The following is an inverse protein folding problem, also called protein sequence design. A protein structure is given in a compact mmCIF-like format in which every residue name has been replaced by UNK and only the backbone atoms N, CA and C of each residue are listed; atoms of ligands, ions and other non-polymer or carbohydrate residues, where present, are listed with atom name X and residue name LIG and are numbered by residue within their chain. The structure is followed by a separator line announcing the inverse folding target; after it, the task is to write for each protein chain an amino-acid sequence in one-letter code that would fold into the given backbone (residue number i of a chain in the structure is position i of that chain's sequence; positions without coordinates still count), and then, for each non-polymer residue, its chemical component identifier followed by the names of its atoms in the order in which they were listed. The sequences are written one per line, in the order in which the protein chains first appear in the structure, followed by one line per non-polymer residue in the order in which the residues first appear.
data_IF_490969312939
#
_entry.id   IF_490969312939
#
_cell.length_a   1.000
_cell.length_b   1.000
_cell.length_c   1.000
_cell.angle_alpha   90.00
_cell.angle_beta   90.00
_cell.angle_gamma   90.00
#
_symmetry.space_group_name_H-M   'P 1'
#
loop_
_entity.id
_entity.type
_entity.pdbx_description
1 polymer ?
#
# COMPACT_ATOMS: atom_id res chain seq x y z
N UNK A 1 26.40 5.50 6.41
CA UNK A 1 24.96 5.31 6.67
C UNK A 1 24.05 5.31 8.43
N UNK A 2 23.72 5.96 9.29
CA UNK A 2 23.75 6.17 10.53
C UNK A 2 22.86 5.39 11.31
N UNK A 3 23.47 4.78 12.48
CA UNK A 3 22.68 4.08 13.82
C UNK A 3 21.11 4.25 13.60
N UNK A 4 20.41 5.09 13.55
CA UNK A 4 18.88 4.58 13.12
C UNK A 4 18.44 3.54 12.19
N UNK A 5 19.01 3.09 11.55
CA UNK A 5 18.15 2.06 10.44
C UNK A 5 18.83 0.28 11.46
N UNK A 6 19.53 0.55 12.53
CA UNK A 6 20.30 -0.65 13.35
C UNK A 6 19.51 -1.34 14.27
N UNK A 7 17.80 -0.23 14.38
CA UNK A 7 17.07 -0.69 15.61
C UNK A 7 15.80 -0.39 14.87
N UNK A 8 15.46 -0.44 13.86
CA UNK A 8 14.40 -0.30 13.80
C UNK A 8 13.58 -1.63 12.59
N UNK A 9 12.36 -1.81 13.00
CA UNK A 9 11.66 -0.74 14.02
C UNK A 9 11.82 -0.97 15.37
N UNK A 10 11.43 0.17 16.02
CA UNK A 10 11.95 0.44 17.71
C UNK A 10 11.70 -1.01 18.28
N UNK A 11 12.26 -1.79 19.20
CA UNK A 11 11.22 -2.64 19.55
C UNK A 11 10.23 -2.27 20.91
N UNK A 12 9.14 -2.81 21.11
CA UNK A 12 7.79 -2.78 21.42
C UNK A 12 7.68 -3.72 22.45
N UNK A 13 7.24 -3.00 23.94
CA UNK A 13 6.98 -3.88 25.08
C UNK A 13 5.08 -4.14 24.28
N UNK A 14 4.85 -4.64 25.38
CA UNK A 14 3.24 -5.40 24.96
C UNK A 14 2.09 -4.52 25.25
N UNK A 15 2.12 -3.52 26.06
CA UNK A 15 1.28 -2.25 26.48
C UNK A 15 1.34 -1.05 25.39
N UNK A 16 2.65 -1.04 24.79
CA UNK A 16 3.09 0.23 23.79
C UNK A 16 2.54 -0.29 22.47
N UNK A 17 2.82 -1.93 22.11
CA UNK A 17 2.07 -2.70 20.98
C UNK A 17 0.69 -2.38 20.91
N UNK A 18 -0.04 -2.71 21.75
CA UNK A 18 -1.56 -2.62 21.99
C UNK A 18 -2.01 -1.43 21.64
N UNK A 19 -1.74 -0.10 22.63
CA UNK A 19 -1.61 1.23 22.22
C UNK A 19 -1.57 1.75 20.93
N UNK A 20 -0.49 1.35 19.91
CA UNK A 20 -0.50 2.02 18.93
C UNK A 20 -1.18 1.34 17.90
N UNK A 21 -1.42 -0.16 17.90
CA UNK A 21 -2.40 -0.85 17.44
C UNK A 21 -3.81 0.06 17.22
N UNK A 22 -4.61 0.27 18.41
CA UNK A 22 -5.81 0.72 18.43
C UNK A 22 -5.36 2.37 17.91
N UNK A 23 -4.47 2.94 18.43
CA UNK A 23 -4.31 4.09 18.19
C UNK A 23 -4.96 4.34 16.36
N UNK A 24 -3.68 3.08 15.84
CA UNK A 24 -3.76 3.46 14.07
C UNK A 24 -5.45 2.74 13.41
N UNK A 25 -5.74 1.86 14.77
CA UNK A 25 -7.04 1.63 13.73
C UNK A 25 -7.83 2.67 13.96
N UNK A 26 -7.93 3.42 15.24
CA UNK A 26 -9.43 4.56 15.32
C UNK A 26 -9.04 5.37 14.47
N UNK A 27 -7.35 5.80 14.26
CA UNK A 27 -7.28 7.05 13.34
C UNK A 27 -7.80 6.31 11.83
N UNK A 28 -7.51 5.36 11.11
CA UNK A 28 -7.82 4.81 9.70
C UNK A 28 -9.08 4.91 9.90
N UNK A 29 -9.94 4.50 11.15
CA UNK A 29 -11.63 4.54 10.74
C UNK A 29 -12.01 6.10 10.38
N UNK A 30 -10.90 6.76 11.39
CA UNK A 30 -12.02 8.49 11.54
C UNK A 30 -11.19 9.15 10.09
N UNK A 31 -10.20 8.65 9.19
CA UNK A 31 -9.85 9.19 8.29
C UNK A 31 -10.56 8.36 6.69
N UNK A 32 -10.99 7.59 7.09
CA UNK A 32 -11.66 6.89 6.15
C UNK A 32 -10.47 6.05 5.30
N UNK A 33 -9.25 5.65 5.96
CA UNK A 33 -8.57 4.74 5.64
C UNK A 33 -9.27 3.02 5.93
N UNK A 34 -10.44 2.93 4.78
CA UNK A 34 -11.42 1.32 5.26
C UNK A 34 -11.24 0.39 3.63
N UNK A 35 -11.38 0.02 4.44
CA UNK A 35 -11.81 -1.27 3.09
C UNK A 35 -13.14 -2.18 3.90
N UNK A 36 -13.79 -3.28 2.83
CA UNK A 36 -14.52 -4.30 3.26
C UNK A 36 -14.03 -5.18 3.58
N UNK A 37 -14.29 -5.83 4.99
CA UNK A 37 -13.98 -7.31 5.34
C UNK A 37 -14.00 -8.08 4.45
N UNK A 38 -13.13 -8.96 4.06
CA UNK A 38 -12.93 -10.27 3.47
C UNK A 38 -14.32 -11.46 4.37
N UNK A 39 -15.15 -12.12 2.80
CA UNK A 39 -15.64 -13.13 3.21
C UNK A 39 -15.23 -14.01 4.53
N UNK A 40 -14.10 -14.42 4.15
CA UNK A 40 -13.57 -15.23 4.70
C UNK A 40 -13.29 -14.55 6.90
N UNK A 41 -13.69 -13.62 7.00
CA UNK A 41 -13.64 -13.08 8.05
C UNK A 41 -14.58 -12.37 8.75
N UNK A 42 -15.57 -12.20 7.55
CA UNK A 42 -16.83 -11.51 8.09
C UNK A 42 -17.82 -12.38 6.72
N UNK A 43 -18.70 -13.83 7.25
CA UNK A 43 -19.46 -13.62 6.71
C UNK A 43 -20.89 -12.99 6.12
N UNK A 44 -21.28 -13.37 5.08
CA UNK A 44 -22.34 -12.74 4.23
C UNK A 44 -23.67 -12.53 5.43
N UNK A 45 -23.92 -13.94 6.21
CA UNK A 45 -25.13 -14.04 7.14
C UNK A 45 -24.91 -12.79 8.28
N UNK A 46 -23.23 -12.49 8.43
CA UNK A 46 -23.14 -11.31 9.23
C UNK A 46 -23.45 -9.99 8.62
N UNK A 47 -22.75 -9.17 7.41
CA UNK A 47 -23.02 -8.36 6.88
C UNK A 47 -23.49 -8.50 5.12
N UNK A 48 -25.35 -8.68 5.42
CA UNK A 48 -26.03 -9.01 4.14
C UNK A 48 -26.13 -8.05 3.74
N UNK A 49 -26.03 -6.41 3.40
CA UNK A 49 -26.39 -5.43 2.58
C UNK A 49 -24.95 -5.17 2.75
N UNK A 50 -23.16 -5.32 3.15
CA UNK A 50 -22.17 -5.26 2.76
C UNK A 50 -21.88 -3.71 3.03
N UNK A 51 -22.36 -2.96 4.53
CA UNK A 51 -22.05 -2.36 4.90
C UNK A 51 -20.97 -1.92 6.06
N UNK A 52 -20.65 -2.75 6.61
CA UNK A 52 -19.33 -3.24 7.60
C UNK A 52 -18.31 -3.04 6.69
N UNK A 53 -17.61 -1.77 7.34
CA UNK A 53 -15.59 -2.16 7.25
C UNK A 53 -14.96 -2.06 8.61
N UNK A 54 -14.01 -2.60 7.86
CA UNK A 54 -13.03 -2.42 8.67
C UNK A 54 -11.41 -1.65 8.50
N UNK A 55 -10.58 -1.44 9.01
CA UNK A 55 -9.28 -0.40 8.51
C UNK A 55 -8.84 -1.03 7.83
N UNK A 56 -8.53 -0.46 6.62
CA UNK A 56 -7.22 -0.96 5.61
C UNK A 56 -6.02 -1.77 5.88
N UNK A 57 -5.33 -2.70 5.50
CA UNK A 57 -4.46 -3.30 6.18
C UNK A 57 -2.90 -2.47 6.23
N UNK A 58 -2.12 -1.91 7.05
CA UNK A 58 -1.10 -1.05 6.99
C UNK A 58 -0.15 -1.91 7.91
N UNK A 59 1.02 -1.32 7.84
CA UNK A 59 2.19 -1.70 8.62
C UNK A 59 2.37 -0.62 9.67
N UNK A 60 2.41 -1.07 11.32
CA UNK A 60 2.49 -0.51 12.23
C UNK A 60 4.01 1.18 12.16
N UNK A 61 4.70 0.90 11.72
CA UNK A 61 6.02 1.46 11.42
C UNK A 61 5.92 1.56 9.41
N UNK A 62 6.43 2.88 9.12
CA UNK A 62 7.08 2.85 7.47
C UNK A 62 7.90 2.08 7.35
N UNK A 63 7.85 1.29 6.18
CA UNK A 63 9.08 0.64 6.04
C UNK A 63 10.19 1.24 5.67
N UNK A 64 11.49 1.53 5.94
CA UNK A 64 12.61 2.48 5.50
C UNK A 64 12.84 2.21 3.74
N UNK A 65 13.68 3.83 3.19
CA UNK A 65 13.21 3.12 1.85
C UNK A 65 14.69 4.52 1.18
N UNK A 66 15.64 3.73 0.55
CA UNK A 66 16.61 4.76 0.62
C UNK A 66 15.98 6.39 -0.34
N UNK A 67 16.06 6.97 -0.03
CA UNK A 67 15.86 8.86 -0.35
C UNK A 67 16.30 8.70 -1.94
N UNK A 68 17.33 8.39 -2.69
CA UNK A 68 18.14 8.30 -3.70
C UNK A 68 16.69 7.44 -4.90
N UNK A 69 16.81 6.31 -4.20
CA UNK A 69 16.05 5.32 -5.32
C UNK A 69 14.69 5.98 -5.12
N UNK A 70 13.73 6.71 -4.27
CA UNK A 70 12.55 7.33 -4.35
C UNK A 70 12.25 8.74 -5.12
N UNK A 71 13.64 9.45 -5.36
CA UNK A 71 13.67 10.29 -5.65
C UNK A 71 13.74 10.33 -7.41
N UNK A 72 14.44 9.37 -8.07
CA UNK A 72 14.85 8.59 -9.07
C UNK A 72 13.24 8.19 -9.52
N UNK A 73 12.90 6.99 -8.64
CA UNK A 73 11.51 6.46 -9.29
C UNK A 73 10.58 7.94 -9.93
N UNK A 74 10.40 8.46 -8.94
CA UNK A 74 9.76 9.69 -9.04
C UNK A 74 9.67 10.55 -10.12
N UNK A 75 10.83 10.37 -10.51
CA UNK A 75 11.56 11.67 -11.70
C UNK A 75 11.13 10.45 -13.30
N UNK A 76 11.19 9.29 -12.85
CA UNK A 76 10.76 8.63 -13.72
C UNK A 76 9.47 8.27 -14.06
N UNK A 77 8.66 8.66 -13.59
CA UNK A 77 7.30 8.41 -13.61
C UNK A 77 6.54 8.92 -14.80
N UNK A 78 6.79 10.43 -15.11
CA UNK A 78 6.73 10.81 -16.06
C UNK A 78 7.21 10.86 -17.44
N UNK A 79 8.22 10.08 -17.69
CA UNK A 79 9.11 9.53 -18.73
C UNK A 79 8.35 8.14 -19.14
N UNK A 80 8.24 7.16 -18.20
CA UNK A 80 7.65 6.27 -18.32
C UNK A 80 6.19 6.38 -18.47
N UNK A 81 5.22 7.09 -18.67
CA UNK A 81 4.23 7.26 -18.81
C UNK A 81 4.16 7.73 -20.67
N UNK A 82 4.85 8.83 -21.03
CA UNK A 82 4.61 8.98 -22.07
C UNK A 82 5.13 8.02 -22.99
N UNK A 83 6.46 7.09 -22.39
CA UNK A 83 6.87 6.02 -23.04
C UNK A 83 5.70 4.64 -23.37
N UNK A 84 4.65 4.34 -22.12
CA UNK A 84 4.11 3.38 -22.19
C UNK A 84 2.95 4.27 -23.41
N UNK A 85 2.49 5.53 -23.36
CA UNK A 85 1.54 5.94 -24.30
C UNK A 85 1.90 6.00 -25.75
N UNK A 86 3.37 6.21 -25.83
CA UNK A 86 3.83 5.99 -27.36
C UNK A 86 3.74 4.70 -27.78
N UNK A 87 4.11 3.96 -26.96
CA UNK A 87 4.12 2.25 -27.24
C UNK A 87 2.18 1.78 -27.68
N UNK A 88 1.96 1.94 -26.37
CA UNK A 88 0.07 1.64 -26.71
C UNK A 88 -0.34 2.13 -27.93
N UNK A 89 0.19 3.54 -28.41
CA UNK A 89 -0.10 4.08 -29.83
C UNK A 89 0.60 3.52 -31.44
N UNK A 90 1.39 2.94 -30.75
CA UNK A 90 2.21 1.67 -32.13
C UNK A 90 0.97 0.54 -32.31
N UNK A 91 0.32 0.60 -32.97
CA UNK A 91 -1.04 -1.12 -33.00
C UNK A 91 -0.04 -1.92 -33.71
N UNK A 92 0.91 -1.60 -34.87
CA UNK A 92 1.48 -2.26 -35.71
C UNK A 92 2.77 -3.25 -34.73
N UNK A 93 3.49 -2.07 -34.36
CA UNK A 93 4.70 -3.33 -33.22
C UNK A 93 3.83 -3.86 -32.06
N UNK A 94 2.91 -3.30 -31.44
CA UNK A 94 2.39 -4.02 -30.46
C UNK A 94 2.06 -5.46 -30.99
N UNK A 95 1.06 -5.39 -32.15
CA UNK A 95 0.33 -6.80 -33.29
C UNK A 95 1.26 -8.26 -32.98
N UNK A 96 2.54 -7.22 -33.32
CA UNK A 96 3.70 -8.26 -33.83
C UNK A 96 4.47 -8.82 -32.75
N UNK A 97 4.48 -7.83 -31.17
CA UNK A 97 5.06 -8.44 -29.91
C UNK A 97 4.15 -9.36 -29.04
N UNK A 98 2.40 -8.94 -29.46
CA UNK A 98 1.46 -10.05 -29.43
C UNK A 98 1.22 -11.72 -30.23
N UNK A 99 1.87 -11.56 -30.98
CA UNK A 99 1.54 -12.47 -32.29
C UNK A 99 2.94 -13.57 -31.59
N UNK A 100 4.36 -12.98 -31.22
CA UNK A 100 5.16 -13.73 -30.75
C UNK A 100 5.49 -14.62 -29.40
#
# INVERSE_FOLDING_TARGET
MGDIYTNYPPPLNPAQKEYLVTTIKDWATQNGLLVRPAPSFVPKEIDPSGVLATNAPVTLFPSPFPKSCFNEATALQTVYNRLYAAITCNEEWIGKIMEE
#
